data_IF_994821003480
#
_entry.id   IF_994821003480
#
_cell.length_a   1.000
_cell.length_b   1.000
_cell.length_c   1.000
_cell.angle_alpha   90.00
_cell.angle_beta   90.00
_cell.angle_gamma   90.00
#
_symmetry.space_group_name_H-M   'P 1'
#
loop_
_entity.id
_entity.type
_entity.pdbx_description
1 polymer ?
#
# COMPACT_ATOMS: atom_id res chain seq x y z
N UNK A 1 -12.32 17.90 -1.96
CA UNK A 1 -12.94 16.84 -1.33
C UNK A 1 -11.36 16.40 -0.62
N UNK A 2 -11.48 16.02 0.71
CA UNK A 2 -10.23 15.63 1.38
C UNK A 2 -9.23 14.37 0.85
N UNK A 3 -10.05 13.39 0.15
CA UNK A 3 -9.23 12.47 -0.90
C UNK A 3 -10.46 12.22 -2.36
N UNK A 4 -9.11 11.68 -2.99
CA UNK A 4 -9.81 12.20 -4.92
C UNK A 4 -9.64 11.12 -5.16
N UNK A 5 -10.60 9.64 -5.98
CA UNK A 5 -10.60 9.18 -6.69
C UNK A 5 -10.88 9.36 -8.01
N UNK A 6 -10.04 8.46 -9.02
CA UNK A 6 -9.89 8.46 -10.38
C UNK A 6 -9.64 7.02 -10.59
N UNK A 7 -10.54 6.85 -11.14
CA UNK A 7 -10.79 5.37 -12.16
C UNK A 7 -10.30 5.38 -13.37
N UNK A 8 -9.51 4.78 -14.07
CA UNK A 8 -8.70 5.36 -15.64
C UNK A 8 -8.48 3.75 -16.04
N UNK A 9 -9.23 3.04 -16.96
CA UNK A 9 -8.08 2.04 -17.89
C UNK A 9 -7.98 0.70 -16.77
N UNK A 10 -8.75 0.52 -15.75
CA UNK A 10 -8.85 -0.20 -14.48
C UNK A 10 -7.47 0.24 -13.65
N UNK A 11 -7.17 1.39 -13.48
CA UNK A 11 -6.11 1.53 -12.27
C UNK A 11 -6.63 2.74 -11.42
N UNK A 12 -7.18 2.40 -10.40
CA UNK A 12 -7.84 3.30 -9.32
C UNK A 12 -6.89 4.62 -8.42
N UNK A 13 -6.40 5.44 -8.82
CA UNK A 13 -5.61 6.83 -8.52
C UNK A 13 -6.32 7.12 -7.34
N UNK A 14 -5.85 6.73 -5.92
CA UNK A 14 -6.56 7.38 -4.91
C UNK A 14 -5.59 8.37 -4.46
N UNK A 15 -6.02 9.42 -4.36
CA UNK A 15 -5.51 10.57 -3.89
C UNK A 15 -5.71 11.82 -1.98
N UNK A 16 -4.39 11.35 -1.18
CA UNK A 16 -5.22 12.50 0.38
C UNK A 16 -4.82 13.62 -0.77
N UNK A 17 -5.93 14.37 -0.24
CA UNK A 17 -5.83 16.13 -0.90
C UNK A 17 -5.87 16.85 0.43
N UNK A 18 -5.12 16.90 0.91
CA UNK A 18 -4.42 17.87 2.01
C UNK A 18 -3.70 18.38 2.19
N UNK A 19 -2.68 19.37 1.09
CA UNK A 19 -1.50 19.45 1.24
C UNK A 19 -0.84 20.34 1.88
N UNK A 20 -1.81 21.69 2.40
CA UNK A 20 -1.77 22.48 3.25
C UNK A 20 -1.58 21.86 4.98
N UNK A 21 -1.89 20.51 4.97
CA UNK A 21 -2.07 20.06 6.34
C UNK A 21 -0.86 18.57 6.11
N UNK A 22 -0.30 18.35 5.22
CA UNK A 22 0.95 17.55 4.87
C UNK A 22 0.45 16.17 4.60
N UNK A 23 -1.23 16.31 4.32
CA UNK A 23 -1.81 15.18 3.86
C UNK A 23 -2.09 14.11 5.27
N UNK A 24 -2.02 14.99 6.18
CA UNK A 24 -2.28 14.07 7.60
C UNK A 24 -4.01 13.87 7.44
N UNK A 25 -4.27 12.46 8.16
CA UNK A 25 -5.83 12.12 8.16
C UNK A 25 -6.90 12.19 9.37
N UNK A 26 -7.50 12.96 9.38
CA UNK A 26 -8.70 12.95 10.18
C UNK A 26 -9.89 12.15 10.04
N UNK A 27 -10.33 12.43 10.75
CA UNK A 27 -11.74 11.63 10.95
C UNK A 27 -12.51 11.64 9.65
N UNK A 28 -12.71 12.40 9.29
CA UNK A 28 -13.61 12.68 7.57
C UNK A 28 -12.69 11.99 6.94
N UNK A 29 -11.43 12.66 6.61
CA UNK A 29 -10.37 11.65 5.53
C UNK A 29 -10.68 10.05 6.03
N UNK A 30 -10.01 9.45 7.10
CA UNK A 30 -10.34 8.68 6.95
C UNK A 30 -11.69 7.36 6.64
N UNK A 31 -13.07 7.77 6.93
CA UNK A 31 -14.26 7.93 6.14
C UNK A 31 -14.51 7.99 5.00
N UNK A 32 -13.68 8.91 4.34
CA UNK A 32 -13.52 8.99 3.00
C UNK A 32 -12.26 7.80 2.58
N UNK A 33 -11.70 7.58 2.87
CA UNK A 33 -10.50 6.62 2.68
C UNK A 33 -11.14 5.39 2.70
N UNK A 34 -12.22 4.80 3.28
CA UNK A 34 -13.00 3.65 4.12
C UNK A 34 -13.95 3.92 3.04
N UNK A 35 -14.79 4.27 2.27
CA UNK A 35 -15.82 4.33 1.34
C UNK A 35 -14.93 4.44 0.10
N UNK A 36 -13.76 4.94 -0.25
CA UNK A 36 -12.95 4.75 -1.26
C UNK A 36 -12.68 3.05 -1.28
N UNK A 37 -12.24 2.16 -0.32
CA UNK A 37 -11.59 1.34 -0.46
C UNK A 37 -12.54 0.18 -0.72
N UNK A 38 -14.06 0.54 -0.32
CA UNK A 38 -14.98 -0.67 -0.45
C UNK A 38 -15.77 -0.17 -1.69
N UNK A 39 -15.51 0.84 -2.38
CA UNK A 39 -16.01 1.07 -3.91
C UNK A 39 -15.10 0.41 -4.41
N UNK A 40 -13.59 0.12 -4.75
CA UNK A 40 -12.76 -0.30 -5.60
C UNK A 40 -12.94 -1.96 -5.36
N UNK A 41 -13.20 -2.30 -3.73
CA UNK A 41 -13.56 -3.64 -3.85
C UNK A 41 -14.35 -4.44 -4.49
N UNK A 42 -15.78 -3.22 -4.62
CA UNK A 42 -16.88 -3.56 -5.62
C UNK A 42 -16.23 -3.25 -7.11
N UNK A 43 -16.06 -2.97 -8.01
CA UNK A 43 -15.45 -2.68 -8.98
C UNK A 43 -14.21 -3.88 -9.52
N UNK A 44 -15.16 -4.83 -10.21
CA UNK A 44 -14.49 -5.86 -10.67
C UNK A 44 -13.63 -4.99 -11.97
N UNK A 45 -13.64 -4.06 -12.45
CA UNK A 45 -12.89 -3.42 -13.52
C UNK A 45 -11.22 -2.69 -13.50
N UNK A 46 -11.08 -2.58 -11.93
CA UNK A 46 -9.80 -2.18 -11.02
C UNK A 46 -9.07 -3.30 -11.14
N UNK A 47 -8.01 -3.02 -11.96
CA UNK A 47 -6.95 -4.24 -12.22
C UNK A 47 -5.88 -3.73 -10.78
N UNK A 48 -5.21 -2.68 -10.65
CA UNK A 48 -4.30 -1.67 -9.92
C UNK A 48 -4.87 -0.71 -9.14
N UNK A 49 -4.12 -0.14 -7.81
CA UNK A 49 -4.10 0.43 -7.29
C UNK A 49 -3.04 1.76 -6.98
N UNK A 50 -2.97 2.91 -7.53
CA UNK A 50 -2.42 3.88 -6.67
C UNK A 50 -2.51 4.88 -5.85
N UNK A 51 -2.21 4.80 -4.69
CA UNK A 51 -2.12 5.65 -3.21
C UNK A 51 -0.95 6.45 -3.43
N UNK A 52 -1.63 7.76 -3.38
CA UNK A 52 -0.70 9.14 -3.34
C UNK A 52 -1.11 9.89 -2.28
N UNK A 53 -0.30 11.28 -2.10
CA UNK A 53 -0.23 12.49 -1.38
C UNK A 53 -0.68 13.45 -2.65
N UNK A 54 -1.24 14.54 -2.41
CA UNK A 54 -1.47 15.84 -3.47
C UNK A 54 0.22 16.51 -3.12
N UNK A 55 0.34 17.02 -4.10
CA UNK A 55 1.66 17.97 -4.06
C UNK A 55 3.22 17.85 -3.61
N UNK A 56 4.04 18.21 -3.51
CA UNK A 56 5.28 17.63 -3.27
C UNK A 56 6.05 17.24 -2.18
N UNK A 57 5.27 17.98 -0.65
CA UNK A 57 5.78 18.14 0.44
C UNK A 57 5.89 16.47 1.15
N UNK A 58 4.56 15.94 1.08
CA UNK A 58 4.17 14.60 1.84
C UNK A 58 3.24 14.00 0.83
N UNK A 59 3.67 12.61 0.90
CA UNK A 59 3.07 11.27 1.11
C UNK A 59 1.45 11.68 2.23
N UNK A 60 1.99 11.16 3.45
CA UNK A 60 1.31 11.42 4.44
C UNK A 60 2.22 12.13 5.93
N UNK A 61 1.40 12.65 6.91
CA UNK A 61 2.30 13.12 7.80
C UNK A 61 1.62 12.26 9.05
N UNK A 62 0.70 11.77 8.28
CA UNK A 62 -0.52 10.58 9.96
C UNK A 62 -1.23 11.07 10.15
N UNK A 63 -1.90 10.76 11.65
CA UNK A 63 -3.01 11.27 12.00
C UNK A 63 -2.76 12.98 12.08
N UNK A 64 -3.83 13.88 11.85
CA UNK A 64 -4.03 14.81 11.85
C UNK A 64 -4.32 15.72 13.42
N UNK A 65 -3.24 16.04 13.76
CA UNK A 65 -2.89 15.95 15.94
C UNK A 65 -3.73 17.51 15.80
N UNK A 66 -4.41 18.28 14.74
CA UNK A 66 -4.53 19.32 15.18
C UNK A 66 -6.03 19.32 14.54
N UNK A 67 -6.83 18.68 14.35
CA UNK A 67 -8.13 18.27 13.80
C UNK A 67 -9.65 19.21 14.99
N UNK A 68 -8.72 18.72 15.92
CA UNK A 68 -9.56 19.67 16.96
C UNK A 68 -10.59 18.31 17.19
N UNK A 69 -10.98 16.73 16.84
CA UNK A 69 -11.19 15.80 17.59
C UNK A 69 -10.65 15.59 18.33
N UNK A 70 -12.21 15.13 18.84
CA UNK A 70 -11.50 14.34 20.75
C UNK A 70 -11.10 13.13 20.37
N UNK A 71 -9.71 13.19 20.31
CA UNK A 71 -8.57 12.13 20.25
C UNK A 71 -9.17 11.07 21.18
N UNK A 72 -9.58 9.80 21.21
CA UNK A 72 -9.62 9.48 22.15
C UNK A 72 -8.13 8.83 22.26
N UNK A 73 -8.30 8.35 23.96
CA UNK A 73 -6.60 8.57 24.62
C UNK A 73 -6.26 7.01 23.51
N UNK A 74 -4.82 7.20 24.13
CA UNK A 74 -4.19 5.68 23.47
C UNK A 74 -4.59 4.58 23.77
N UNK A 75 -5.22 4.22 24.88
CA UNK A 75 -5.74 2.72 25.05
C UNK A 75 -6.52 2.71 24.74
N UNK A 76 -8.08 3.60 24.30
CA UNK A 76 -9.22 3.47 24.33
C UNK A 76 -9.33 3.27 22.37
N UNK A 77 -8.47 3.92 21.74
CA UNK A 77 -8.00 3.73 20.44
C UNK A 77 -7.15 2.67 20.45
N UNK A 78 -6.26 1.87 21.17
CA UNK A 78 -5.39 0.61 20.86
C UNK A 78 -6.67 -0.44 21.33
N UNK A 79 -7.91 -0.37 22.14
CA UNK A 79 -8.57 -0.90 22.32
C UNK A 79 -9.66 -1.94 21.74
N UNK A 80 -10.09 -0.34 21.12
CA UNK A 80 -11.31 -0.30 20.17
C UNK A 80 -10.96 -1.07 18.64
N UNK A 81 -9.46 -0.98 18.43
CA UNK A 81 -9.06 -1.32 17.60
C UNK A 81 -9.24 -1.01 15.96
N UNK A 82 -8.32 -1.10 15.15
CA UNK A 82 -8.97 -0.62 13.78
C UNK A 82 -8.35 -2.19 12.73
N UNK A 83 -9.17 -2.77 13.05
CA UNK A 83 -9.13 -3.96 11.68
C UNK A 83 -7.94 -4.18 10.26
N UNK A 84 -8.12 -2.84 9.81
CA UNK A 84 -7.82 -2.42 8.45
C UNK A 84 -6.66 -1.77 8.69
N UNK A 85 -6.57 -1.04 9.74
CA UNK A 85 -4.52 -0.12 10.10
C UNK A 85 -5.32 0.89 9.59
N UNK A 86 -3.97 1.75 9.20
CA UNK A 86 -4.09 3.26 9.63
C UNK A 86 -4.74 3.16 7.92
N UNK A 87 -5.65 4.71 7.49
CA UNK A 87 -5.95 5.22 6.59
C UNK A 87 -7.24 3.91 5.82
N UNK A 88 -7.04 2.53 6.28
CA UNK A 88 -8.06 1.61 6.23
C UNK A 88 -7.20 0.80 5.15
N UNK A 89 -6.04 0.56 5.34
CA UNK A 89 -5.33 0.00 4.11
C UNK A 89 -3.90 -0.90 4.71
N UNK A 90 -3.44 -0.61 6.12
CA UNK A 90 -2.35 -1.41 6.26
C UNK A 90 -2.47 -2.72 6.42
N UNK A 91 -3.36 -3.19 6.91
CA UNK A 91 -4.22 -4.46 7.26
C UNK A 91 -4.89 -4.89 6.35
N UNK A 92 -5.05 -4.07 4.68
CA UNK A 92 -6.58 -4.47 4.53
C UNK A 92 -6.10 -5.84 3.78
N UNK A 93 -6.59 -7.32 4.19
CA UNK A 93 -6.30 -8.07 3.01
C UNK A 93 -8.17 -8.74 1.87
N UNK A 94 -8.76 -7.60 2.13
CA UNK A 94 -10.24 -7.63 1.01
C UNK A 94 -10.08 -7.27 0.14
N UNK A 95 -8.56 -6.00 -0.42
CA UNK A 95 -8.40 -5.55 -1.49
C UNK A 95 -7.70 -6.28 -2.16
N UNK A 96 -8.26 -7.04 -3.38
CA UNK A 96 -7.57 -8.61 -4.35
C UNK A 96 -6.25 -7.81 -5.22
N UNK A 97 -6.10 -6.49 -5.42
CA UNK A 97 -5.55 -6.05 -6.90
C UNK A 97 -4.22 -5.31 -6.49
N UNK A 98 -3.29 -5.45 -6.78
CA UNK A 98 -1.95 -4.82 -6.07
C UNK A 98 -2.09 -3.40 -5.88
N UNK A 99 -0.88 -2.76 -5.01
CA UNK A 99 -1.52 -1.32 -4.08
C UNK A 99 0.27 -1.01 -4.59
N UNK A 100 0.38 0.23 -5.30
CA UNK A 100 1.01 0.63 -5.61
C UNK A 100 1.35 1.74 -4.47
N UNK A 101 2.16 2.06 -3.52
CA UNK A 101 2.41 3.94 -3.22
C UNK A 101 3.52 4.40 -3.95
N UNK A 102 2.76 6.03 -4.24
CA UNK A 102 3.48 6.56 -4.75
C UNK A 102 4.34 7.44 -3.51
N UNK A 103 5.25 7.69 -3.41
CA UNK A 103 5.76 8.53 -2.59
C UNK A 103 6.53 9.75 -2.53
N UNK A 104 5.53 11.00 -2.82
CA UNK A 104 6.12 12.08 -3.33
C UNK A 104 6.72 12.89 -2.57
N UNK A 105 6.72 12.77 -1.04
CA UNK A 105 7.54 13.13 -0.33
C UNK A 105 7.52 12.66 1.37
N UNK A 106 6.95 13.11 2.31
CA UNK A 106 7.16 12.50 3.81
C UNK A 106 6.16 11.59 3.72
N UNK A 107 6.52 10.40 4.32
CA UNK A 107 5.55 9.57 4.62
C UNK A 107 5.96 9.01 6.30
N UNK A 108 5.00 9.48 7.05
CA UNK A 108 5.46 9.95 8.79
C UNK A 108 4.31 9.23 9.10
N UNK A 109 4.75 8.67 10.82
CA UNK A 109 3.69 7.85 11.42
C UNK A 109 2.84 6.92 10.59
N UNK A 110 1.27 7.24 10.89
CA UNK A 110 0.15 6.69 10.25
C UNK A 110 0.39 6.76 8.61
N UNK A 111 1.29 7.65 8.06
CA UNK A 111 1.83 8.07 6.51
C UNK A 111 2.59 6.63 6.22
N UNK A 112 4.01 6.57 7.38
CA UNK A 112 4.52 5.08 6.80
C UNK A 112 3.82 3.56 6.92
N UNK A 113 2.43 3.86 8.09
CA UNK A 113 2.44 2.38 7.99
C UNK A 113 0.76 2.25 6.97
N UNK A 114 0.78 3.46 6.33
CA UNK A 114 -0.04 3.24 4.85
C UNK A 114 1.08 2.53 3.65
N UNK A 115 1.78 3.26 3.70
CA UNK A 115 3.54 2.88 3.02
C UNK A 115 3.38 1.44 3.47
N UNK A 116 3.22 0.57 4.41
CA UNK A 116 4.06 -0.70 4.99
C UNK A 116 2.48 -1.92 4.41
N UNK A 117 1.13 -1.39 4.26
CA UNK A 117 0.64 -1.64 3.77
C UNK A 117 0.19 -2.04 2.50
N UNK A 118 0.95 -1.09 1.25
CA UNK A 118 1.18 -1.07 -0.08
C UNK A 118 2.01 -2.62 -0.35
N UNK A 119 1.81 -3.45 -1.78
CA UNK A 119 2.56 -4.11 -2.18
C UNK A 119 3.84 -3.99 -2.44
N UNK A 120 3.82 -2.52 -3.42
CA UNK A 120 5.13 -1.89 -3.83
C UNK A 120 5.57 -0.75 -3.61
N UNK A 121 6.36 -0.16 -3.47
CA UNK A 121 6.26 1.20 -2.76
C UNK A 121 7.66 2.06 -4.03
N UNK A 122 7.50 3.13 -4.73
CA UNK A 122 8.00 3.67 -5.52
C UNK A 122 8.04 5.32 -4.86
N UNK A 123 9.54 5.98 -4.77
CA UNK A 123 9.43 6.82 -4.21
C UNK A 123 10.54 7.77 -4.88
N UNK A 124 9.81 9.49 -4.15
CA UNK A 124 10.89 10.30 -5.00
C UNK A 124 12.25 10.39 -4.05
N UNK A 125 13.38 10.88 -4.97
CA UNK A 125 14.58 10.91 -4.16
C UNK A 125 14.89 11.55 -2.91
N UNK A 126 13.47 12.57 -2.80
CA UNK A 126 13.85 13.69 -1.87
C UNK A 126 12.91 13.14 -0.30
N UNK A 127 11.93 11.97 -0.72
CA UNK A 127 11.05 11.62 0.39
C UNK A 127 11.86 11.13 1.50
N UNK A 128 10.97 11.21 2.47
CA UNK A 128 11.63 10.48 3.86
C UNK A 128 10.91 9.81 4.49
N UNK A 129 10.78 9.08 5.33
CA UNK A 129 10.11 8.02 5.78
C UNK A 129 10.21 7.68 7.34
N UNK A 130 9.29 7.45 8.31
CA UNK A 130 9.79 7.63 9.67
C UNK A 130 8.65 6.98 10.69
N UNK A 131 8.50 6.37 11.72
CA UNK A 131 7.67 6.01 12.55
C UNK A 131 8.18 6.55 13.82
N UNK A 132 7.20 8.14 14.19
CA UNK A 132 8.02 9.10 15.04
C UNK A 132 7.44 9.46 16.00
N UNK A 133 5.90 8.54 16.05
CA UNK A 133 5.42 8.65 17.55
C UNK A 133 6.41 8.12 18.95
N UNK A 134 6.97 8.12 18.97
CA UNK A 134 7.89 8.02 20.20
C UNK A 134 8.04 9.24 20.54
N UNK A 135 8.35 10.16 19.54
CA UNK A 135 9.16 11.60 20.03
C UNK A 135 7.56 12.71 20.41
N UNK A 136 6.85 11.95 20.38
CA UNK A 136 5.38 12.51 21.22
C UNK A 136 5.02 11.79 21.85
N UNK A 137 5.34 10.83 22.44
CA UNK A 137 4.59 9.95 23.59
C UNK A 137 3.44 9.11 22.83
N UNK A 138 3.84 8.66 21.72
CA UNK A 138 2.90 8.20 21.17
C UNK A 138 3.39 6.75 20.44
N UNK A 139 2.75 5.93 19.94
CA UNK A 139 2.89 4.62 19.14
C UNK A 139 2.78 4.50 18.15
N UNK A 140 3.04 3.71 17.00
CA UNK A 140 2.64 3.63 15.76
C UNK A 140 1.67 1.77 15.83
N UNK A 141 0.31 2.32 16.04
CA UNK A 141 -0.11 0.91 17.00
C UNK A 141 -0.88 0.48 15.66
N UNK A 142 -1.16 1.10 14.17
CA UNK A 142 -1.80 0.62 13.08
C UNK A 142 -1.03 -0.36 12.03
N UNK A 143 0.12 -0.97 12.70
CA UNK A 143 0.92 -1.90 11.94
C UNK A 143 2.88 -1.10 11.76
N UNK A 144 2.86 -0.47 12.60
CA UNK A 144 4.44 0.07 12.23
C UNK A 144 4.82 -1.05 12.92
N UNK A 145 4.61 -1.34 14.54
CA UNK A 145 5.49 -1.47 15.54
C UNK A 145 5.92 -3.42 14.82
N UNK A 146 4.58 -3.94 14.00
CA UNK A 146 4.77 -5.65 13.86
C UNK A 146 5.44 -5.39 11.99
N UNK A 147 4.93 -4.70 10.93
CA UNK A 147 5.63 -4.47 10.13
C UNK A 147 6.57 -4.46 9.66
N UNK A 148 7.33 -2.75 9.92
CA UNK A 148 8.71 -2.28 10.04
C UNK A 148 9.65 -3.19 10.49
N UNK A 149 9.66 -3.97 11.07
CA UNK A 149 10.54 -4.97 11.55
C UNK A 149 10.69 -6.58 10.80
N UNK A 150 9.58 -6.63 10.18
CA UNK A 150 9.18 -8.29 8.86
C UNK A 150 9.62 -7.20 7.81
N UNK A 151 9.54 -6.52 7.53
CA UNK A 151 9.73 -5.60 5.89
C UNK A 151 11.54 -5.37 6.08
N UNK A 152 12.18 -5.13 6.86
CA UNK A 152 13.60 -3.94 6.99
C UNK A 152 14.17 -5.12 7.87
N UNK A 153 15.64 -5.30 8.02
CA UNK A 153 16.18 -5.89 8.87
C UNK A 153 15.84 -5.39 10.31
N UNK A 154 15.77 -6.16 11.17
CA UNK A 154 15.12 -5.80 12.71
C UNK A 154 15.77 -4.69 13.71
N UNK A 155 16.90 -4.92 13.63
CA UNK A 155 18.34 -3.57 14.05
C UNK A 155 17.61 -2.37 13.59
N UNK A 156 17.43 -2.28 12.15
CA UNK A 156 17.23 -1.09 11.66
C UNK A 156 16.02 -0.17 11.96
N UNK A 157 14.83 -1.23 11.86
CA UNK A 157 13.87 -1.14 12.17
C UNK A 157 13.62 -0.28 13.55
N UNK A 158 14.40 -1.29 14.58
CA UNK A 158 14.30 -0.76 16.35
C UNK A 158 14.67 0.72 16.11
N UNK A 159 16.42 0.53 15.25
CA UNK A 159 17.06 2.40 15.34
C UNK A 159 16.12 3.36 14.59
N UNK A 160 15.01 3.16 14.04
CA UNK A 160 13.96 4.21 13.47
C UNK A 160 12.88 4.01 14.69
N UNK A 161 12.56 3.24 15.18
CA UNK A 161 10.93 3.52 15.74
C UNK A 161 11.51 3.88 16.92
N UNK A 162 12.96 3.34 18.38
CA UNK A 162 13.15 3.88 19.09
C UNK A 162 13.74 5.41 19.66
N UNK A 163 14.06 5.51 18.19
CA UNK A 163 14.57 7.09 18.13
C UNK A 163 13.50 7.96 17.52
N UNK A 164 12.94 8.06 16.54
CA UNK A 164 11.91 8.31 15.90
C UNK A 164 12.39 8.68 14.79
N UNK A 165 13.51 8.80 14.71
CA UNK A 165 14.42 9.23 13.09
C UNK A 165 13.56 9.10 11.33
N UNK A 166 13.40 10.08 10.67
CA UNK A 166 13.22 9.80 9.19
C UNK A 166 14.47 9.26 8.96
N UNK A 167 13.97 8.36 7.54
CA UNK A 167 15.57 7.69 6.96
C UNK A 167 15.03 8.70 5.40
N UNK A 168 16.52 8.60 5.06
CA UNK A 168 15.91 9.29 3.47
C UNK A 168 15.32 7.56 2.49
N UNK A 169 14.68 7.91 1.47
CA UNK A 169 14.52 7.13 0.49
C UNK A 169 15.52 5.92 -0.22
N UNK A 170 16.49 6.69 -0.36
CA UNK A 170 18.03 5.87 -0.91
C UNK A 170 18.38 4.60 0.30
N UNK A 171 18.35 5.26 1.45
CA UNK A 171 18.41 4.06 2.71
C UNK A 171 17.33 2.98 2.83
N UNK A 172 16.05 3.82 2.82
CA UNK A 172 15.00 2.51 2.52
C UNK A 172 14.89 1.72 1.46
N UNK A 173 15.41 2.02 0.32
CA UNK A 173 15.76 1.20 -0.80
C UNK A 173 16.66 0.02 -0.38
N UNK A 174 18.06 0.26 0.35
CA UNK A 174 19.08 -0.51 0.90
C UNK A 174 18.48 -1.52 1.42
N UNK A 175 17.61 -0.79 2.38
CA UNK A 175 16.80 -1.77 3.58
C UNK A 175 16.08 -2.74 2.83
N UNK A 176 15.83 -2.98 1.43
CA UNK A 176 14.70 -3.94 1.18
C UNK A 176 13.26 -2.78 0.98
N UNK A 177 12.92 -2.11 1.26
CA UNK A 177 11.42 -1.50 1.76
C UNK A 177 11.15 -1.04 0.13
N UNK A 178 11.77 -0.13 -0.12
CA UNK A 178 11.85 0.88 -1.87
C UNK A 178 11.85 -0.01 -3.45
N UNK A 179 10.78 -0.34 -4.21
CA UNK A 179 11.53 -0.66 -5.08
C UNK A 179 12.08 -0.07 -6.05
N UNK A 180 11.77 0.90 -6.48
CA UNK A 180 12.03 2.44 -7.18
C UNK A 180 12.51 3.49 -6.36
N UNK A 181 13.65 4.28 -6.38
CA UNK A 181 14.07 5.77 -6.45
C UNK A 181 14.35 6.50 -7.40
N UNK A 182 13.46 7.53 -7.74
CA UNK A 182 13.71 7.80 -8.82
C UNK A 182 13.75 9.53 -8.47
N UNK A 183 14.05 10.38 -9.46
CA UNK A 183 13.67 12.30 -9.34
C UNK A 183 12.60 12.58 -9.26
N UNK A 184 12.13 13.23 -8.50
CA UNK A 184 10.53 13.69 -8.22
C UNK A 184 10.15 13.81 -9.31
N UNK A 185 10.73 14.78 -10.83
CA UNK A 185 9.63 15.00 -11.86
C UNK A 185 9.44 13.65 -12.77
N UNK A 186 10.21 12.48 -12.52
CA UNK A 186 10.37 11.11 -13.02
C UNK A 186 9.27 10.05 -12.29
N UNK A 187 8.75 10.65 -11.26
CA UNK A 187 7.79 9.95 -10.24
C UNK A 187 6.97 9.43 -10.85
N UNK A 188 5.98 10.32 -11.71
CA UNK A 188 4.39 9.30 -12.10
C UNK A 188 5.23 8.63 -13.57
N UNK A 189 6.17 8.60 -14.32
CA UNK A 189 6.91 7.85 -15.46
C UNK A 189 6.71 6.17 -14.81
N UNK A 190 8.07 6.03 -13.48
CA UNK A 190 8.30 5.48 -12.92
C UNK A 190 6.69 4.49 -12.30
N UNK A 191 5.91 4.86 -12.03
CA UNK A 191 4.45 4.54 -11.43
C UNK A 191 3.88 3.85 -12.53
N UNK A 192 3.94 4.60 -13.67
CA UNK A 192 3.15 4.44 -14.95
C UNK A 192 4.08 3.28 -15.76
N UNK A 193 5.26 2.73 -15.53
CA UNK A 193 5.82 1.92 -16.28
C UNK A 193 5.51 0.52 -15.11
N UNK A 194 5.32 0.63 -14.09
CA UNK A 194 5.13 -0.38 -13.09
C UNK A 194 3.15 -1.11 -12.99
N UNK A 195 2.87 -0.26 -13.05
CA UNK A 195 1.39 -0.18 -14.09
C UNK A 195 0.98 -1.17 -15.19
N UNK A 196 2.07 -0.81 -16.44
CA UNK A 196 2.21 -1.44 -17.61
C UNK A 196 2.13 -2.91 -17.38
N UNK A 197 3.58 -2.89 -16.64
CA UNK A 197 3.98 -4.74 -15.72
C UNK A 197 2.84 -5.14 -15.38
N UNK A 198 2.05 -4.44 -14.28
CA UNK A 198 1.27 -4.90 -13.59
C UNK A 198 -0.10 -5.54 -14.28
N UNK A 199 -0.48 -4.71 -15.49
CA UNK A 199 -1.63 -4.67 -16.39
C UNK A 199 -1.77 -5.63 -17.25
N UNK A 200 0.19 -5.72 -17.79
CA UNK A 200 -0.11 -6.94 -19.24
C UNK A 200 0.11 -8.37 -18.24
N UNK A 201 -0.52 -8.57 -16.92
CA UNK A 201 -0.26 -10.17 -16.70
C UNK A 201 -1.94 -10.19 -16.38
N UNK A 202 -2.04 -11.43 -15.89
CA UNK A 202 -3.50 -12.15 -16.06
C UNK A 202 -3.92 -11.46 -14.50
N UNK A 203 -4.86 -11.12 -14.35
CA UNK A 203 -5.54 -10.43 -13.16
C UNK A 203 -5.75 -11.25 -12.35
N UNK A 204 -6.26 -12.59 -12.58
CA UNK A 204 -6.91 -13.63 -11.16
C UNK A 204 -5.35 -14.33 -10.84
N UNK A 205 -4.45 -14.09 -11.67
CA UNK A 205 -3.24 -14.45 -11.25
C UNK A 205 -2.34 -13.81 -10.03
N UNK A 206 -2.46 -12.57 -10.54
CA UNK A 206 -2.32 -11.26 -9.96
C UNK A 206 -3.13 -11.27 -7.65
N UNK A 207 -3.65 -11.83 -8.31
CA UNK A 207 -4.91 -11.72 -6.79
C UNK A 207 -4.75 -12.94 -6.06
N UNK A 208 -4.27 -14.19 -6.77
CA UNK A 208 -3.67 -15.34 -6.38
C UNK A 208 -2.57 -15.16 -5.46
N UNK A 209 -1.16 -14.70 -6.19
CA UNK A 209 -0.12 -14.13 -5.90
C UNK A 209 -0.22 -13.62 -4.52
N UNK A 210 -1.12 -12.32 -4.12
CA UNK A 210 -1.24 -11.33 -3.39
C UNK A 210 -2.10 -12.26 -2.23
N UNK A 211 -3.01 -12.98 -2.52
CA UNK A 211 -3.30 -14.02 -1.47
C UNK A 211 -2.13 -15.00 -0.62
N UNK A 212 -1.81 -15.01 -1.33
CA UNK A 212 -0.52 -16.44 -1.32
C UNK A 212 0.51 -15.51 -0.38
N UNK A 213 1.29 -14.23 -0.27
CA UNK A 213 1.97 -13.59 0.08
C UNK A 213 1.46 -13.19 1.09
N UNK A 214 0.36 -12.65 1.29
CA UNK A 214 -0.30 -12.16 2.47
C UNK A 214 -0.75 -13.00 3.74
N UNK A 215 -1.64 -14.15 3.72
CA UNK A 215 -2.57 -15.01 3.65
C UNK A 215 -1.30 -16.36 4.59
N UNK A 216 -0.22 -16.74 3.80
CA UNK A 216 0.47 -17.30 4.21
C UNK A 216 1.73 -17.11 4.95
N UNK A 217 2.23 -15.76 4.92
CA UNK A 217 3.22 -14.49 5.24
C UNK A 217 3.87 -15.51 6.94
N UNK A 218 3.02 -16.10 7.35
CA UNK A 218 3.44 -17.02 9.42
C UNK A 218 3.40 -18.37 8.68
N UNK A 219 3.25 -18.95 7.43
CA UNK A 219 3.51 -20.25 7.72
C UNK A 219 5.33 -20.62 7.42
N UNK A 220 5.31 -22.19 8.05
CA UNK A 220 6.44 -22.95 7.00
C UNK A 220 6.11 -22.42 5.11
N UNK A 221 7.27 -22.23 4.67
CA UNK A 221 7.11 -22.76 2.99
C UNK A 221 6.58 -24.05 2.74
N UNK A 222 6.55 -25.16 3.21
CA UNK A 222 5.91 -26.33 2.98
C UNK A 222 4.51 -25.89 2.83
N UNK A 223 3.99 -26.06 4.53
CA UNK A 223 2.64 -25.36 4.65
C UNK A 223 1.75 -24.19 3.78
N UNK A 224 2.97 -23.25 3.27
CA UNK A 224 2.30 -22.02 2.64
C UNK A 224 2.01 -22.96 0.93
N UNK A 225 3.28 -23.65 0.33
CA UNK A 225 2.98 -24.39 -1.08
C UNK A 225 2.31 -25.29 -0.70
N UNK A 226 1.71 -25.82 0.36
CA UNK A 226 0.23 -26.75 0.21
C UNK A 226 -1.20 -26.01 0.82
N UNK A 227 -1.57 -24.88 0.99
CA UNK A 227 -2.70 -24.16 0.84
C UNK A 227 -3.25 -23.68 -0.41
N UNK A 228 -4.77 -24.05 -0.01
CA UNK A 228 -5.52 -24.14 -1.27
C UNK A 228 -6.34 -22.69 -0.76
N UNK A 229 -5.89 -21.83 -1.10
CA UNK A 229 -6.85 -20.63 -1.01
C UNK A 229 -7.90 -20.33 -2.54
N UNK A 230 -9.02 -20.01 -2.53
CA UNK A 230 -10.18 -19.57 -3.36
C UNK A 230 -9.58 -19.12 -4.45
N UNK A 231 -8.67 -18.07 -4.41
CA UNK A 231 -8.11 -17.27 -5.17
C UNK A 231 -7.15 -17.78 -6.48
N UNK A 232 -5.90 -19.38 -5.62
CA UNK A 232 -5.66 -19.57 -6.58
C UNK A 232 -6.34 -20.82 -7.65
N UNK A 233 -7.54 -21.39 -6.99
CA UNK A 233 -8.27 -22.58 -7.31
C UNK A 233 -8.98 -21.07 -8.70
N UNK A 234 -9.73 -20.55 -8.58
CA UNK A 234 -10.15 -19.45 -9.74
C UNK A 234 -9.04 -19.08 -10.49
N UNK A 235 -8.20 -18.47 -10.13
CA UNK A 235 -6.80 -18.74 -11.08
C UNK A 235 -6.95 -19.66 -12.16
N UNK A 236 -6.21 -20.63 -11.57
CA UNK A 236 -6.20 -22.45 -12.18
C UNK A 236 -7.60 -22.54 -13.13
N UNK A 237 -8.43 -22.37 -12.59
CA UNK A 237 -9.61 -22.76 -13.93
C UNK A 237 -10.41 -21.67 -14.57
N UNK A 238 -9.07 -20.36 -14.69
CA UNK A 238 -10.17 -19.46 -15.31
C UNK A 238 -9.60 -19.68 -17.11
N UNK A 239 -9.97 -19.07 -17.45
CA UNK A 239 -9.93 -18.62 -18.86
C UNK A 239 -8.66 -18.39 -19.27
N UNK A 240 -8.27 -17.01 -18.42
CA UNK A 240 -7.26 -16.30 -18.67
C UNK A 240 -6.02 -17.29 -19.10
N UNK A 241 -5.83 -18.50 -17.90
CA UNK A 241 -4.77 -19.63 -17.86
C UNK A 241 -4.29 -20.03 -19.46
N UNK A 242 -5.67 -20.63 -20.34
CA UNK A 242 -5.89 -20.83 -21.19
C UNK A 242 -5.23 -19.86 -22.61
N UNK A 243 -5.42 -18.86 -22.19
CA UNK A 243 -5.31 -17.38 -23.02
C UNK A 243 -3.61 -17.22 -23.05
N UNK A 244 -3.20 -16.91 -21.82
CA UNK A 244 -1.82 -16.92 -21.60
C UNK A 244 -1.15 -17.78 -22.56
N UNK A 245 -1.46 -19.26 -22.86
CA UNK A 245 -0.83 -20.27 -22.96
C UNK A 245 -0.47 -20.26 -25.09
N UNK A 246 -1.62 -19.87 -25.20
CA UNK A 246 -1.88 -19.44 -26.83
C UNK A 246 -1.41 -18.38 -27.10
N UNK A 247 -1.61 -17.20 -26.39
CA UNK A 247 -0.93 -15.71 -26.86
C UNK A 247 0.74 -16.13 -27.18
N UNK A 248 1.20 -16.81 -25.79
CA UNK A 248 2.39 -16.99 -26.23
C UNK A 248 2.95 -18.15 -26.90
N UNK A 249 2.35 -19.03 -27.38
CA UNK A 249 2.75 -19.62 -28.52
C UNK A 249 2.43 -19.45 -29.74
N UNK A 250 1.50 -18.29 -30.27
CA UNK A 250 1.12 -17.40 -31.46
C UNK A 250 1.95 -16.24 -31.18
N UNK A 251 2.80 -15.86 -30.46
CA UNK A 251 3.68 -14.98 -30.50
C UNK A 251 3.04 -13.30 -30.33
N UNK A 252 1.73 -13.41 -29.63
CA UNK A 252 0.88 -11.98 -29.76
C UNK A 252 0.79 -11.86 -28.44
N UNK A 253 0.36 -10.62 -28.09
CA UNK A 253 0.04 -10.24 -26.85
C UNK A 253 -1.66 -10.89 -25.83
N UNK A 254 -1.37 -11.27 -25.16
CA UNK A 254 -2.95 -11.60 -24.33
C UNK A 254 -3.79 -10.69 -24.31
N UNK A 255 -5.21 -11.29 -24.15
CA UNK A 255 -6.29 -10.63 -24.07
C UNK A 255 -7.16 -10.83 -22.89
N UNK A 256 -6.95 -10.55 -21.55
CA UNK A 256 -6.98 -11.12 -20.05
C UNK A 256 -8.85 -10.56 -20.00
N UNK A 257 -9.47 -11.84 -19.54
CA UNK A 257 -10.87 -11.32 -19.25
C UNK A 257 -10.99 -11.47 -17.93
N UNK A 258 -10.14 -11.52 -17.03
CA UNK A 258 -10.34 -12.14 -15.36
C UNK A 258 -11.65 -12.66 -15.19
N UNK A 259 -11.56 -13.86 -16.08
CA UNK A 259 -12.82 -15.06 -15.81
C UNK A 259 -12.31 -16.19 -16.01
#
# INVERSE_FOLDING_TARGET
MSVDLDITGGVARVTINRPERMNAVDLATAARLEAIWQQIEGDPSVRCVVLSGAGEKAFSAGADMKSGDKAKSGVQYWADGNPMGFGGITFRDTLKVPVIARVNGFALGGGMEMVLGADIVIAADHARFGLTEARVGRLPLDGGMVLLQRLIPRNIAAGMMLTGRMVPAAEMARYGLINAVVPAPELDAEVDRWIADITACAPLSLRAIKAMMRRTAQMSAREAAGARLPELIEALNSEDQHEGVAAFNEKRAPVWKGR
#
